data_IF_642735944916
#
_entry.id   IF_642735944916
#
_cell.length_a   1.000
_cell.length_b   1.000
_cell.length_c   1.000
_cell.angle_alpha   90.00
_cell.angle_beta   90.00
_cell.angle_gamma   90.00
#
_symmetry.space_group_name_H-M   'P 1'
#
loop_
_entity.id
_entity.type
_entity.pdbx_description
1 polymer ?
#
# COMPACT_ATOMS: atom_id res chain seq x y z
N UNK A 1 12.96 12.31 -7.47
CA UNK A 1 14.10 12.43 -6.92
C UNK A 1 14.71 10.94 -8.01
N UNK A 2 15.93 11.08 -8.36
CA UNK A 2 16.36 10.07 -8.96
C UNK A 2 17.43 9.09 -8.36
N UNK A 3 16.71 8.11 -8.50
CA UNK A 3 17.43 7.06 -7.53
C UNK A 3 19.07 6.58 -7.81
N UNK A 4 18.96 6.80 -9.05
CA UNK A 4 20.63 6.44 -9.61
C UNK A 4 21.74 7.66 -9.07
N UNK A 5 21.26 8.53 -8.45
CA UNK A 5 22.21 9.52 -7.73
C UNK A 5 21.99 9.02 -6.44
N UNK A 6 21.86 8.56 -5.67
CA UNK A 6 21.56 8.08 -4.36
C UNK A 6 22.24 6.74 -3.65
N UNK A 7 23.17 7.31 -2.77
CA UNK A 7 24.06 5.72 -2.61
C UNK A 7 23.56 4.96 -2.05
N UNK A 8 23.63 3.42 -1.72
CA UNK A 8 23.07 2.45 -1.73
C UNK A 8 22.43 2.45 -0.13
N UNK A 9 23.11 2.93 0.29
CA UNK A 9 23.06 2.95 1.84
C UNK A 9 21.53 3.74 2.47
N UNK A 10 21.95 4.89 1.72
CA UNK A 10 20.63 5.76 1.84
C UNK A 10 19.08 5.02 1.05
N UNK A 11 19.35 4.79 -0.06
CA UNK A 11 18.43 4.17 -0.77
C UNK A 11 17.92 2.59 0.69
N UNK A 12 18.79 2.28 1.13
CA UNK A 12 17.79 1.30 2.25
C UNK A 12 17.32 1.89 2.90
N UNK A 13 17.96 2.91 3.55
CA UNK A 13 17.33 3.92 4.32
C UNK A 13 15.68 4.12 4.25
N UNK A 14 16.08 4.76 3.10
CA UNK A 14 14.33 5.11 1.88
C UNK A 14 13.19 3.66 1.89
N UNK A 15 13.82 2.96 1.58
CA UNK A 15 12.97 2.27 1.57
C UNK A 15 12.54 1.47 2.76
N UNK A 16 13.42 1.68 3.79
CA UNK A 16 12.64 1.07 5.09
C UNK A 16 11.83 1.61 5.95
N UNK A 17 11.93 2.93 5.61
CA UNK A 17 11.49 4.24 5.84
C UNK A 17 9.97 4.78 5.12
N UNK A 18 9.82 3.89 3.86
CA UNK A 18 8.72 3.72 3.44
C UNK A 18 8.11 2.54 4.09
N UNK A 19 8.67 1.54 3.95
CA UNK A 19 8.00 0.47 4.85
C UNK A 19 7.39 0.71 6.06
N UNK A 20 8.09 1.05 6.87
CA UNK A 20 7.60 1.32 8.19
C UNK A 20 6.27 2.46 8.27
N UNK A 21 6.76 3.70 7.86
CA UNK A 21 5.43 4.60 7.57
C UNK A 21 4.33 4.05 6.97
N UNK A 22 4.15 2.86 5.79
CA UNK A 22 3.11 2.04 5.00
C UNK A 22 2.47 1.63 6.32
N UNK A 23 2.80 0.94 7.46
CA UNK A 23 1.75 0.90 8.71
C UNK A 23 1.11 1.74 9.56
N UNK A 24 1.07 3.02 9.07
CA UNK A 24 0.15 4.01 9.53
C UNK A 24 -0.73 4.28 8.73
N UNK A 25 -1.62 3.08 8.20
CA UNK A 25 -2.80 2.68 7.36
C UNK A 25 -2.60 3.43 5.58
N UNK A 26 -0.89 3.43 5.37
CA UNK A 26 -1.09 4.05 4.26
C UNK A 26 -0.88 2.69 3.10
N UNK A 27 -1.44 2.44 2.17
CA UNK A 27 -1.31 0.96 1.54
C UNK A 27 -0.61 1.37 0.47
N UNK A 28 -0.98 2.72 0.00
CA UNK A 28 -0.29 3.39 -1.27
C UNK A 28 0.89 3.94 -1.19
N UNK A 29 1.83 4.27 0.31
CA UNK A 29 2.95 4.26 0.22
C UNK A 29 3.53 3.19 0.19
N UNK A 30 3.10 1.85 0.60
CA UNK A 30 3.61 0.10 0.40
C UNK A 30 3.92 0.19 -1.68
N UNK A 31 2.47 0.49 -2.27
CA UNK A 31 2.69 0.14 -3.05
C UNK A 31 3.99 1.53 -4.24
N UNK A 32 4.22 2.45 -3.82
CA UNK A 32 4.87 3.93 -3.93
C UNK A 32 6.39 2.85 -4.02
N UNK A 33 6.82 2.15 -2.74
CA UNK A 33 8.08 1.72 -2.15
C UNK A 33 7.83 0.83 -3.08
N UNK A 34 7.26 -0.26 -3.62
CA UNK A 34 7.15 -1.51 -4.60
C UNK A 34 7.14 -1.04 -5.86
N UNK A 35 7.07 -0.21 -6.65
CA UNK A 35 6.99 0.21 -7.72
C UNK A 35 8.71 1.27 -7.62
N UNK A 36 8.76 1.92 -6.70
CA UNK A 36 10.47 2.68 -7.13
C UNK A 36 11.41 1.57 -6.68
N UNK A 37 11.27 0.91 -5.74
CA UNK A 37 12.66 0.19 -5.35
C UNK A 37 12.48 -1.20 -6.10
N UNK A 38 11.72 -2.17 -7.32
CA UNK A 38 11.57 -2.81 -7.85
C UNK A 38 12.43 -3.01 -8.63
N UNK A 39 12.96 -1.98 -9.57
CA UNK A 39 14.37 -2.49 -10.38
C UNK A 39 15.55 -2.33 -9.80
N UNK A 40 15.74 -1.80 -8.67
CA UNK A 40 16.93 -1.69 -7.37
C UNK A 40 17.04 -3.09 -7.10
N UNK A 41 15.71 -3.49 -6.45
CA UNK A 41 15.63 -4.88 -5.42
C UNK A 41 15.75 -6.11 -6.88
N UNK A 42 15.53 -5.71 -8.40
CA UNK A 42 15.23 -7.51 -8.99
C UNK A 42 15.74 -6.98 -10.67
N UNK A 43 16.40 -6.04 -11.21
CA UNK A 43 16.72 -5.42 -12.34
C UNK A 43 18.42 -5.15 -12.03
N UNK A 44 18.19 -4.65 -11.17
CA UNK A 44 20.36 -4.57 -11.08
C UNK A 44 21.40 -5.66 -10.65
N UNK A 45 22.63 -5.40 -11.27
CA UNK A 45 23.10 -6.59 -10.60
C UNK A 45 23.65 -6.41 -9.08
N UNK A 46 23.96 -7.65 -8.16
CA UNK A 46 23.90 -7.82 -6.91
C UNK A 46 25.10 -6.87 -6.75
N UNK A 47 24.57 -5.99 -5.26
CA UNK A 47 25.26 -5.71 -4.42
C UNK A 47 24.75 -5.61 -3.08
N UNK A 48 25.41 -5.10 -1.96
CA UNK A 48 25.73 -5.44 -0.31
C UNK A 48 24.27 -5.66 0.11
N UNK A 49 23.65 -4.23 -0.22
CA UNK A 49 22.17 -4.03 0.58
C UNK A 49 21.35 -4.33 -0.39
N UNK A 50 21.35 -5.38 -1.79
CA UNK A 50 20.06 -5.74 -2.44
C UNK A 50 19.22 -6.67 -1.59
N UNK A 51 20.07 -7.50 -1.11
CA UNK A 51 18.73 -8.95 -0.49
C UNK A 51 17.53 -8.15 0.67
N UNK A 52 18.58 -6.85 1.51
CA UNK A 52 17.84 -6.59 2.12
C UNK A 52 16.49 -5.45 1.71
N UNK A 53 17.00 -4.66 0.61
CA UNK A 53 15.80 -3.97 -0.40
C UNK A 53 15.10 -5.22 -0.61
N UNK A 54 15.42 -6.42 -1.48
CA UNK A 54 14.39 -6.88 -1.87
C UNK A 54 13.48 -7.39 -0.80
N UNK A 55 14.43 -7.96 0.27
CA UNK A 55 12.85 -8.57 1.15
C UNK A 55 12.14 -7.08 2.12
N UNK A 56 12.39 -6.04 1.94
CA UNK A 56 11.30 -4.93 2.40
C UNK A 56 10.47 -4.61 1.42
N UNK A 57 10.84 -4.87 0.10
CA UNK A 57 9.91 -4.89 -1.31
C UNK A 57 8.79 -5.68 -1.54
N UNK A 58 9.06 -7.48 -1.30
CA UNK A 58 8.57 -8.37 -0.93
C UNK A 58 7.31 -8.08 0.04
N UNK A 59 7.87 -7.91 1.50
CA UNK A 59 7.01 -7.25 2.77
C UNK A 59 5.86 -6.21 2.50
N UNK A 60 6.55 -4.63 1.81
CA UNK A 60 5.72 -3.83 1.56
C UNK A 60 5.10 -4.77 0.21
N UNK A 61 5.35 -5.06 -0.69
CA UNK A 61 3.87 -5.78 -1.36
C UNK A 61 2.93 -6.86 -0.56
N UNK A 62 3.03 -7.64 0.24
CA UNK A 62 2.31 -8.31 1.14
C UNK A 62 1.09 -7.72 1.76
N UNK A 63 2.25 -6.72 2.43
CA UNK A 63 1.30 -6.06 2.73
C UNK A 63 -0.04 -4.97 2.07
N UNK A 64 0.23 -4.31 0.70
CA UNK A 64 -0.57 -3.85 0.32
C UNK A 64 -1.56 -4.60 -0.68
N UNK A 65 -1.00 -6.25 -0.38
CA UNK A 65 -2.30 -7.07 -0.88
C UNK A 65 -3.18 -7.39 0.05
N UNK A 66 -2.67 -7.76 1.07
CA UNK A 66 -3.43 -7.71 2.90
C UNK A 66 -4.65 -6.25 2.58
N UNK A 67 -4.33 -5.08 2.38
CA UNK A 67 -4.76 -3.86 2.70
C UNK A 67 -5.96 -3.64 1.34
N UNK A 68 -5.35 -4.22 0.10
CA UNK A 68 -6.60 -4.02 -1.01
C UNK A 68 -7.27 -5.30 -0.67
N UNK A 69 -6.74 -6.64 -0.17
CA UNK A 69 -8.19 -7.70 0.11
C UNK A 69 -9.29 -6.79 1.57
N UNK A 70 -8.94 -6.24 2.62
CA UNK A 70 -9.65 -5.62 3.15
C UNK A 70 -10.36 -4.96 2.91
N UNK A 71 -9.82 -4.00 2.52
CA UNK A 71 -10.37 -2.70 1.53
C UNK A 71 -11.39 -3.13 0.44
N UNK A 72 -11.83 -3.85 -0.47
CA UNK A 72 -12.05 -4.64 -1.33
C UNK A 72 -13.22 -5.48 -0.76
N UNK A 73 -12.94 -6.17 0.24
CA UNK A 73 -14.27 -6.72 1.14
C UNK A 73 -15.03 -5.46 1.81
N UNK A 74 -14.60 -5.48 2.18
CA UNK A 74 -15.33 -3.82 2.93
C UNK A 74 -16.18 -2.86 2.48
N UNK A 75 -15.60 -2.61 1.12
CA UNK A 75 -16.32 -1.61 -0.09
C UNK A 75 -17.39 -2.72 -0.41
N UNK A 76 -17.28 -3.97 -0.61
CA UNK A 76 -18.43 -5.26 -0.94
C UNK A 76 -19.00 -5.06 -0.39
N UNK A 77 -19.32 -5.64 1.43
CA UNK A 77 -19.99 -5.40 2.21
C UNK A 77 -20.97 -4.23 2.40
N UNK A 78 -19.79 -3.53 2.37
CA UNK A 78 -20.96 -1.52 2.35
C UNK A 78 -22.01 -1.21 1.75
N UNK A 79 -21.14 -1.88 0.07
CA UNK A 79 -22.29 -1.51 -1.00
C UNK A 79 -23.44 -2.29 -1.21
N UNK A 80 -23.31 -3.97 -0.64
CA UNK A 80 -24.19 -4.45 -0.79
C UNK A 80 -25.12 -4.83 0.13
N UNK A 81 -25.16 -3.92 1.35
CA UNK A 81 -25.47 -4.41 2.91
C UNK A 81 -26.37 -2.73 3.81
N UNK A 82 -25.45 -1.57 2.58
CA UNK A 82 -25.58 -0.32 3.34
C UNK A 82 -27.18 0.36 3.59
N UNK A 83 -27.87 -0.69 2.46
CA UNK A 83 -29.63 -0.18 2.53
C UNK A 83 -30.04 -0.91 3.67
N UNK A 84 -29.57 -1.93 3.77
CA UNK A 84 -30.30 -3.21 5.55
C UNK A 84 -29.47 -2.53 6.31
N UNK A 85 -28.53 -1.53 6.65
CA UNK A 85 -27.83 -1.18 7.73
C UNK A 85 -28.91 0.22 8.47
N UNK A 86 -29.97 0.36 7.75
CA UNK A 86 -31.17 1.95 8.08
C UNK A 86 -29.72 3.08 8.22
N UNK A 87 -30.19 3.72 9.00
CA UNK A 87 -29.48 4.69 9.90
C UNK A 87 -27.99 4.72 9.91
N UNK A 88 -27.74 3.96 10.45
CA UNK A 88 -26.14 2.98 10.92
C UNK A 88 -25.18 3.76 8.92
N UNK A 89 -26.34 3.13 8.09
CA UNK A 89 -26.01 2.68 7.04
C UNK A 89 -25.63 4.19 6.38
N UNK A 90 -26.64 5.36 6.50
CA UNK A 90 -26.87 6.73 5.67
C UNK A 90 -25.65 7.66 6.81
N UNK A 91 -25.16 7.08 8.39
CA UNK A 91 -24.36 7.80 9.10
C UNK A 91 -22.79 7.73 8.54
N UNK A 92 -22.66 6.46 8.41
CA UNK A 92 -21.45 5.98 7.84
C UNK A 92 -21.27 6.30 6.15
N UNK A 93 -22.62 6.35 5.72
CA UNK A 93 -21.99 7.09 4.01
C UNK A 93 -21.60 8.74 4.07
N UNK A 94 -20.29 8.82 3.14
CA UNK A 94 -20.04 10.54 3.03
C UNK A 94 -20.71 11.00 1.61
N UNK A 95 -21.20 9.65 0.41
CA UNK A 95 -21.93 9.98 -0.46
C UNK A 95 -23.45 9.13 -0.41
N UNK A 96 -24.51 9.97 -0.26
CA UNK A 96 -25.56 9.12 -0.57
C UNK A 96 -26.25 9.00 -1.47
N UNK A 97 -26.52 8.21 -2.33
CA UNK A 97 -27.09 7.68 -3.96
C UNK A 97 -29.15 8.22 -3.68
N UNK A 98 -29.17 9.35 -4.53
CA UNK A 98 -30.25 9.73 -4.48
C UNK A 98 -31.68 8.64 -4.84
N UNK A 99 -31.15 7.88 -5.66
CA UNK A 99 -32.24 7.06 -6.36
C UNK A 99 -32.34 5.77 -5.49
N UNK A 100 -31.52 4.92 -4.89
CA UNK A 100 -31.94 3.82 -4.05
C UNK A 100 -31.47 3.63 -2.87
N UNK A 101 -32.58 3.65 -2.03
CA UNK A 101 -33.00 3.87 -0.56
C UNK A 101 -32.21 2.82 0.39
#
# INVERSE_FOLDING_TARGET
MNLERVPNEEKLGLCRKYYLAGFAFLPFLWLVNVVWFFKEAFLKPVYTEQLQIQTYVKRSGLGLLFWVTVLTTWITIFQHYRAEWGEVGDYLSFTIPLGIP
#
